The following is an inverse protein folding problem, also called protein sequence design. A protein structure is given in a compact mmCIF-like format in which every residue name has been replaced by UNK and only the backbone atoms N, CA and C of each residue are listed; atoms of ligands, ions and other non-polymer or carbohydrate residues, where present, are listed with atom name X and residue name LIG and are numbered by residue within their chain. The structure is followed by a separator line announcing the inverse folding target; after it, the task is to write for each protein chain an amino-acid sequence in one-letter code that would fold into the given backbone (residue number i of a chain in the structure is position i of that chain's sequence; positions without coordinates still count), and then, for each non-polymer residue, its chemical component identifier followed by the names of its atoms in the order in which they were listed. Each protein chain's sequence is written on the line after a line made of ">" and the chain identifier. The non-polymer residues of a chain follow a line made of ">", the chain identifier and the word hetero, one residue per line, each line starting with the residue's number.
data_IF_749353325799
#
_entry.id   IF_749353325799
#
_cell.length_a   1.000
_cell.length_b   1.000
_cell.length_c   1.000
_cell.angle_alpha   90.00
_cell.angle_beta   90.00
_cell.angle_gamma   90.00
#
_symmetry.space_group_name_H-M   'P 1'
#
loop_
_entity.id
_entity.type
_entity.pdbx_description
1 polymer ?
#
# COMPACT_ATOMS: atom_id res chain seq x y z
N UNK A 1 47.31 -14.20 51.60
CA UNK A 1 46.27 -14.56 50.58
C UNK A 1 45.05 -14.92 51.35
N UNK A 2 44.31 -14.37 51.93
CA UNK A 2 43.54 -14.28 52.51
C UNK A 2 42.52 -13.00 51.94
N UNK A 3 42.83 -11.77 52.27
CA UNK A 3 42.18 -10.79 51.51
C UNK A 3 41.80 -10.85 50.14
N UNK A 4 42.65 -11.59 49.17
CA UNK A 4 41.82 -11.22 47.58
C UNK A 4 40.58 -12.27 47.16
N UNK A 5 40.91 -13.26 48.28
CA UNK A 5 39.43 -14.70 48.81
C UNK A 5 38.10 -13.35 48.38
N UNK A 6 38.18 -12.65 49.63
CA UNK A 6 37.06 -11.61 50.14
C UNK A 6 36.66 -10.59 48.82
N UNK A 7 37.80 -9.80 48.49
CA UNK A 7 37.71 -9.13 47.31
C UNK A 7 36.73 -9.85 46.16
N UNK A 8 36.87 -11.05 45.70
CA UNK A 8 36.43 -11.53 44.59
C UNK A 8 35.17 -11.78 45.15
N UNK A 9 34.64 -12.46 46.44
CA UNK A 9 33.07 -12.38 47.00
C UNK A 9 32.30 -11.19 47.33
N UNK A 10 32.98 -10.10 47.12
CA UNK A 10 32.29 -8.78 47.15
C UNK A 10 32.12 -8.38 45.97
N UNK A 11 32.79 -8.67 44.79
CA UNK A 11 33.16 -8.24 43.48
C UNK A 11 31.47 -9.35 42.65
N UNK A 12 31.35 -10.38 43.03
CA UNK A 12 30.15 -11.55 42.81
C UNK A 12 28.95 -10.83 43.01
N UNK A 13 28.84 -10.14 44.32
CA UNK A 13 27.82 -9.69 45.14
C UNK A 13 27.47 -8.44 44.70
N UNK A 14 28.31 -7.65 43.79
CA UNK A 14 27.66 -6.59 43.17
C UNK A 14 27.18 -6.96 41.69
N UNK A 15 27.63 -7.78 41.37
CA UNK A 15 27.37 -7.75 39.68
C UNK A 15 25.91 -8.77 39.84
N UNK A 16 25.09 -9.16 41.02
CA UNK A 16 24.21 -10.22 40.80
C UNK A 16 22.79 -8.89 41.13
N UNK A 17 23.53 -7.87 42.08
CA UNK A 17 22.00 -6.47 41.63
C UNK A 17 21.78 -5.59 40.21
N UNK A 18 22.63 -6.08 39.49
CA UNK A 18 22.39 -5.09 38.26
C UNK A 18 21.43 -5.93 37.10
N UNK A 19 21.37 -7.40 38.02
CA UNK A 19 20.19 -8.17 36.65
C UNK A 19 18.95 -8.28 37.35
N UNK A 20 18.41 -7.57 38.55
CA UNK A 20 17.30 -7.10 39.04
C UNK A 20 17.24 -6.01 38.61
N UNK A 21 17.58 -5.00 37.41
CA UNK A 21 17.18 -4.21 36.79
C UNK A 21 16.77 -4.18 35.57
N UNK A 22 15.97 -5.13 34.98
CA UNK A 22 15.51 -5.29 33.65
C UNK A 22 14.60 -5.34 33.65
N UNK A 23 13.28 -4.84 33.49
CA UNK A 23 12.30 -4.72 32.50
C UNK A 23 11.13 -5.52 33.11
N UNK A 24 10.52 -4.36 34.14
CA UNK A 24 8.74 -4.66 34.05
C UNK A 24 8.45 -3.81 33.09
N UNK A 25 8.27 -5.05 32.42
CA UNK A 25 6.98 -4.61 31.35
C UNK A 25 6.15 -4.24 31.92
N UNK A 26 5.82 -2.66 31.77
CA UNK A 26 4.61 -2.14 31.70
C UNK A 26 3.48 -2.88 31.07
N UNK A 27 2.67 -3.26 31.69
CA UNK A 27 1.58 -3.68 31.52
C UNK A 27 1.13 -3.14 30.56
N UNK A 28 0.82 -3.10 29.56
CA UNK A 28 0.71 -2.07 28.43
C UNK A 28 -1.35 -1.67 28.53
N UNK A 29 -1.78 -0.91 29.17
CA UNK A 29 -2.83 -1.10 29.77
C UNK A 29 -3.53 -0.61 27.93
N UNK A 30 -4.15 -1.65 28.02
CA UNK A 30 -5.13 -1.92 26.66
C UNK A 30 -6.36 -1.12 26.59
N UNK A 31 -6.06 -0.19 26.06
CA UNK A 31 -7.10 0.86 26.10
C UNK A 31 -8.23 0.12 25.74
N UNK A 32 -9.12 0.27 27.24
CA UNK A 32 -10.95 -0.49 27.31
C UNK A 32 -11.19 0.05 25.79
N UNK A 33 -12.11 -0.69 24.95
CA UNK A 33 -12.54 -0.25 24.18
C UNK A 33 -14.04 0.65 24.29
N UNK A 34 -14.49 1.78 24.46
CA UNK A 34 -15.66 2.15 24.84
C UNK A 34 -16.74 0.89 24.45
N UNK A 35 -17.39 1.13 25.47
CA UNK A 35 -18.88 0.13 25.33
C UNK A 35 -19.59 0.30 23.82
N UNK A 36 -19.79 -0.38 22.98
CA UNK A 36 -20.50 -0.19 21.83
C UNK A 36 -22.33 -0.31 22.24
N UNK A 37 -22.65 0.49 22.58
CA UNK A 37 -24.60 0.10 22.53
C UNK A 37 -25.12 -0.90 21.74
N UNK A 38 -25.42 -2.30 21.99
CA UNK A 38 -26.39 -2.52 21.28
C UNK A 38 -27.84 -2.81 21.29
N UNK A 39 -28.37 -1.91 21.83
CA UNK A 39 -29.94 -1.51 21.49
C UNK A 39 -30.05 -1.47 20.40
N UNK A 40 -31.18 -1.86 19.85
CA UNK A 40 -31.32 -1.89 18.30
C UNK A 40 -32.39 0.04 18.36
N UNK A 41 -32.32 0.43 19.43
CA UNK A 41 -32.94 1.78 19.06
C UNK A 41 -31.71 2.80 19.29
N UNK A 42 -30.46 2.72 19.56
CA UNK A 42 -29.40 3.28 19.87
C UNK A 42 -29.67 4.22 18.35
N UNK A 43 -29.29 5.52 18.98
CA UNK A 43 -28.78 6.62 17.77
C UNK A 43 -27.15 6.51 17.09
N UNK A 44 -27.70 6.59 15.87
CA UNK A 44 -26.76 5.47 15.13
C UNK A 44 -25.56 7.03 14.49
N UNK A 45 -25.02 7.58 16.00
CA UNK A 45 -24.10 8.64 15.74
C UNK A 45 -22.66 7.66 15.27
N UNK A 46 -22.54 6.70 16.04
CA UNK A 46 -21.33 5.97 15.56
C UNK A 46 -21.62 5.41 14.44
N UNK A 47 -22.59 5.17 13.24
CA UNK A 47 -22.33 4.63 11.94
C UNK A 47 -22.38 6.11 11.43
N UNK A 48 -22.89 6.77 11.21
CA UNK A 48 -22.89 8.22 10.53
C UNK A 48 -22.32 9.06 11.13
N UNK A 49 -21.36 9.87 10.13
CA UNK A 49 -20.38 10.96 10.37
C UNK A 49 -21.03 12.10 10.19
N UNK A 50 -20.94 13.27 11.03
CA UNK A 50 -21.09 13.84 11.70
C UNK A 50 -21.32 14.92 10.32
N UNK A 51 -22.71 15.94 10.05
CA UNK A 51 -22.99 16.12 9.26
C UNK A 51 -21.86 17.91 9.15
N UNK A 52 -21.43 18.37 8.25
CA UNK A 52 -20.39 19.39 7.86
C UNK A 52 -20.55 19.78 6.21
N UNK A 53 -19.77 20.95 6.18
CA UNK A 53 -19.79 21.92 5.49
C UNK A 53 -19.82 21.15 3.63
N UNK A 54 -18.94 20.00 3.85
CA UNK A 54 -18.92 19.03 2.55
C UNK A 54 -20.23 18.04 2.71
N UNK A 55 -20.78 17.54 3.50
CA UNK A 55 -21.68 16.41 3.12
C UNK A 55 -23.03 16.55 4.31
N UNK A 56 -24.30 16.78 3.80
CA UNK A 56 -24.93 17.09 4.63
C UNK A 56 -25.70 15.87 5.49
N UNK A 57 -27.10 15.69 6.25
CA UNK A 57 -27.27 14.62 7.66
C UNK A 57 -27.96 13.87 6.31
N UNK A 58 -28.55 14.46 5.26
CA UNK A 58 -29.23 13.21 4.50
C UNK A 58 -28.01 12.54 3.33
N UNK A 59 -26.85 12.95 4.05
CA UNK A 59 -25.66 12.58 2.73
C UNK A 59 -25.48 12.83 1.64
N UNK A 60 -26.10 13.83 1.10
CA UNK A 60 -25.98 14.56 0.36
C UNK A 60 -24.80 15.62 -0.06
N UNK A 61 -24.04 16.28 -0.88
CA UNK A 61 -23.16 17.29 -1.14
C UNK A 61 -23.53 18.48 -0.34
N UNK A 62 -22.76 18.29 0.34
CA UNK A 62 -22.97 19.93 1.31
C UNK A 62 -22.61 21.45 0.38
N UNK A 63 -22.30 22.50 0.22
CA UNK A 63 -22.32 23.82 -0.44
C UNK A 63 -21.14 23.78 -0.93
N UNK A 64 -20.11 23.44 0.42
CA UNK A 64 -18.81 23.79 0.32
C UNK A 64 -18.01 22.02 -0.64
N UNK A 65 -18.91 21.36 -1.04
CA UNK A 65 -18.61 20.00 -1.38
C UNK A 65 -17.70 20.16 -3.09
N UNK A 66 -16.55 19.44 -3.06
CA UNK A 66 -15.93 19.63 -4.47
C UNK A 66 -16.09 18.44 -4.88
N UNK A 67 -15.39 17.83 -6.51
CA UNK A 67 -15.46 16.64 -6.71
C UNK A 67 -13.69 17.11 -7.59
N UNK A 68 -12.85 15.99 -7.58
CA UNK A 68 -11.85 15.85 -8.53
C UNK A 68 -12.18 15.66 -9.84
N UNK A 69 -11.56 16.03 -11.22
CA UNK A 69 -11.77 15.46 -11.98
C UNK A 69 -10.28 15.43 -13.12
N UNK A 70 -10.12 14.30 -13.70
CA UNK A 70 -9.14 14.01 -14.43
C UNK A 70 -9.64 14.10 -16.03
N UNK A 71 -8.87 14.60 -17.05
CA UNK A 71 -9.51 14.53 -18.48
C UNK A 71 -8.01 13.71 -18.88
N UNK A 72 -8.34 12.21 -19.67
CA UNK A 72 -7.60 11.91 -20.26
C UNK A 72 -7.09 11.78 -21.78
N UNK A 73 -6.31 12.08 -22.31
CA UNK A 73 -6.39 12.21 -23.44
C UNK A 73 -5.22 10.74 -23.95
N UNK A 74 -5.46 9.47 -25.15
CA UNK A 74 -4.67 8.64 -25.25
C UNK A 74 -3.93 8.44 -26.46
N UNK A 75 -3.00 8.45 -26.92
CA UNK A 75 -2.58 7.74 -28.57
C UNK A 75 -1.93 6.77 -28.11
N UNK A 76 -2.69 5.76 -28.69
CA UNK A 76 -2.35 4.01 -28.35
C UNK A 76 -1.88 3.58 -29.63
N UNK A 77 -0.99 2.58 -30.07
CA UNK A 77 -0.80 2.03 -31.03
C UNK A 77 -0.50 0.61 -30.83
N UNK A 78 -1.41 -0.61 -31.19
CA UNK A 78 -1.67 -1.94 -31.13
C UNK A 78 -0.51 -2.76 -32.75
N UNK A 79 0.50 -2.92 -32.17
CA UNK A 79 1.70 -3.69 -32.85
C UNK A 79 1.51 -5.49 -32.77
N UNK A 80 0.41 -5.97 -33.27
CA UNK A 80 0.08 -7.08 -33.54
C UNK A 80 1.35 -8.27 -33.87
N UNK A 81 1.93 -8.06 -34.57
CA UNK A 81 3.15 -8.63 -35.31
C UNK A 81 4.30 -8.35 -33.73
N UNK A 82 4.58 -7.78 -33.08
CA UNK A 82 5.64 -7.82 -32.05
C UNK A 82 4.47 -8.28 -30.50
N UNK A 83 3.52 -8.45 -30.95
CA UNK A 83 2.54 -8.30 -29.67
C UNK A 83 3.07 -6.81 -28.72
N UNK A 84 3.02 -6.50 -28.73
CA UNK A 84 3.04 -4.85 -28.33
C UNK A 84 1.80 -4.03 -28.70
N UNK A 85 1.70 -3.30 -27.37
CA UNK A 85 0.75 -2.31 -27.23
C UNK A 85 1.38 -0.74 -26.36
N UNK A 86 1.30 0.14 -26.93
CA UNK A 86 2.44 1.24 -26.31
C UNK A 86 1.76 2.69 -27.54
N UNK A 87 2.57 3.46 -26.69
CA UNK A 87 1.12 4.86 -26.71
C UNK A 87 2.07 6.00 -25.93
N UNK A 88 1.24 7.17 -25.47
CA UNK A 88 1.24 8.45 -24.87
C UNK A 88 -0.10 8.68 -24.10
N UNK A 89 -0.06 9.25 -23.22
CA UNK A 89 -1.20 9.44 -22.14
C UNK A 89 -1.21 10.68 -21.60
N UNK A 90 -1.73 11.50 -22.11
CA UNK A 90 -1.87 12.97 -21.25
C UNK A 90 -3.21 13.50 -20.40
N UNK A 91 -2.57 12.87 -18.93
CA UNK A 91 -3.81 13.17 -17.88
C UNK A 91 -3.42 14.75 -17.21
N UNK A 92 -4.60 15.43 -17.57
CA UNK A 92 -4.89 16.73 -17.09
C UNK A 92 -5.68 16.57 -16.10
N UNK A 93 -5.16 16.64 -14.72
CA UNK A 93 -5.97 17.09 -13.60
C UNK A 93 -6.11 17.69 -12.92
N UNK A 94 -7.58 17.94 -12.29
CA UNK A 94 -7.96 19.24 -11.74
C UNK A 94 -8.02 19.44 -9.92
N UNK A 95 -7.58 19.52 -9.48
CA UNK A 95 -7.26 19.81 -8.11
C UNK A 95 -8.68 20.86 -7.54
N UNK A 96 -9.67 20.27 -7.49
CA UNK A 96 -10.61 21.47 -7.22
C UNK A 96 -11.06 21.22 -5.53
N UNK A 97 -9.94 20.34 -4.43
CA UNK A 97 -9.90 20.89 -3.43
C UNK A 97 -9.35 22.26 -3.15
N UNK A 98 -10.06 22.48 -1.58
CA UNK A 98 -8.98 23.72 -1.00
C UNK A 98 -7.70 23.61 -1.05
N UNK A 99 -7.03 22.37 -0.60
CA UNK A 99 -6.13 21.93 -0.16
C UNK A 99 -4.64 21.89 -0.98
N UNK A 100 -3.48 22.26 -0.84
CA UNK A 100 -2.32 21.85 -2.08
C UNK A 100 -2.46 20.42 -2.37
N UNK A 101 -2.38 20.06 -4.01
CA UNK A 101 -1.79 18.46 -3.89
C UNK A 101 -0.32 18.21 -4.52
N UNK A 102 0.56 17.97 -3.10
CA UNK A 102 1.72 17.34 -3.18
C UNK A 102 2.24 16.29 -4.12
N UNK A 103 1.41 15.48 -4.22
CA UNK A 103 1.79 14.51 -4.77
C UNK A 103 -0.03 13.66 -5.44
N UNK A 104 0.60 13.18 -7.14
CA UNK A 104 -0.68 12.29 -7.32
C UNK A 104 -0.12 11.21 -7.51
N UNK A 105 -1.30 9.96 -7.45
CA UNK A 105 -1.21 8.62 -7.40
C UNK A 105 -2.02 8.51 -8.79
N UNK A 106 -1.26 7.49 -9.22
CA UNK A 106 -1.52 6.81 -10.32
C UNK A 106 -2.11 5.35 -10.34
N UNK A 107 -2.57 4.56 -10.88
CA UNK A 107 -3.18 3.23 -10.81
C UNK A 107 -2.51 2.69 -12.12
N UNK A 108 -1.58 1.74 -12.14
CA UNK A 108 -0.91 1.01 -13.09
C UNK A 108 -1.42 -0.55 -12.71
N UNK A 109 -2.94 -1.03 -13.34
CA UNK A 109 -3.70 -2.29 -12.79
C UNK A 109 -2.58 -3.69 -13.38
N UNK A 110 -2.13 -3.25 -14.60
CA UNK A 110 -1.50 -3.89 -15.31
C UNK A 110 -0.16 -4.52 -14.63
N UNK A 111 0.49 -3.88 -13.94
CA UNK A 111 1.80 -4.58 -13.51
C UNK A 111 1.28 -5.43 -12.65
N UNK A 112 0.10 -6.15 -11.85
CA UNK A 112 -0.14 -7.75 -11.56
C UNK A 112 0.40 -8.61 -12.27
N UNK A 113 0.24 -8.29 -13.58
CA UNK A 113 1.14 -9.29 -14.85
C UNK A 113 2.70 -9.31 -14.67
N UNK A 114 2.97 -8.21 -14.25
CA UNK A 114 4.96 -7.87 -14.27
C UNK A 114 5.53 -8.72 -13.87
N UNK A 115 6.64 -9.45 -14.62
CA UNK A 115 7.42 -11.03 -13.72
C UNK A 115 7.82 -10.91 -12.51
N UNK A 116 7.86 -9.75 -12.01
CA UNK A 116 8.40 -9.48 -10.08
C UNK A 116 6.78 -8.97 -9.73
N UNK A 117 5.68 -9.32 -10.10
CA UNK A 117 4.23 -9.33 -9.41
C UNK A 117 4.57 -10.49 -8.50
N UNK A 118 4.12 -9.83 -7.28
CA UNK A 118 3.93 -10.82 -5.95
C UNK A 118 2.27 -11.23 -5.98
N UNK A 119 1.54 -10.71 -6.93
CA UNK A 119 0.25 -11.18 -7.24
C UNK A 119 -0.43 -12.39 -7.24
N UNK A 120 0.94 -13.47 -7.98
CA UNK A 120 0.14 -14.64 -7.75
C UNK A 120 0.49 -15.65 -6.58
N UNK A 121 1.18 -14.98 -6.01
CA UNK A 121 1.40 -15.46 -4.35
C UNK A 121 0.03 -15.73 -3.45
N UNK A 122 -0.51 -14.24 -4.09
CA UNK A 122 -2.44 -14.46 -2.92
C UNK A 122 -2.81 -15.28 -3.51
N UNK A 123 -3.01 -16.05 -4.93
CA UNK A 123 -3.58 -16.47 -5.33
C UNK A 123 -2.86 -17.59 -5.70
N UNK A 124 -2.63 -18.60 -4.99
CA UNK A 124 -1.78 -19.58 -5.09
C UNK A 124 -2.59 -20.44 -5.77
N UNK A 125 -2.09 -21.15 -6.62
CA UNK A 125 -2.72 -22.13 -7.72
C UNK A 125 -1.91 -23.47 -7.35
N UNK A 126 -2.55 -24.50 -7.78
CA UNK A 126 -2.39 -25.74 -7.67
C UNK A 126 -1.84 -26.49 -8.75
N UNK A 127 -0.79 -27.55 -9.08
CA UNK A 127 -0.65 -28.47 -10.01
C UNK A 127 -2.08 -29.09 -9.80
N UNK A 128 -2.90 -29.74 -10.88
CA UNK A 128 -3.44 -30.28 -11.64
C UNK A 128 -3.09 -31.84 -11.37
N UNK A 129 -3.87 -33.01 -11.11
CA UNK A 129 -3.32 -33.97 -10.33
C UNK A 129 -2.91 -35.10 -11.79
N UNK A 130 -3.68 -34.61 -12.84
CA UNK A 130 -4.46 -35.23 -14.30
C UNK A 130 -3.52 -34.39 -15.22
N UNK A 131 -2.59 -33.29 -15.26
CA UNK A 131 -2.33 -32.49 -16.36
C UNK A 131 -1.39 -33.19 -17.13
N UNK A 132 -0.89 -33.56 -18.29
CA UNK A 132 -0.21 -34.27 -19.50
C UNK A 132 0.91 -33.23 -19.30
N UNK A 133 2.10 -33.82 -19.27
CA UNK A 133 3.36 -33.75 -19.19
C UNK A 133 3.78 -32.48 -20.28
N UNK A 134 3.13 -32.50 -21.13
CA UNK A 134 3.31 -31.13 -21.68
C UNK A 134 2.35 -29.63 -21.18
N UNK A 135 1.30 -29.48 -20.64
CA UNK A 135 0.44 -29.25 -20.16
C UNK A 135 0.89 -28.46 -18.94
N UNK A 136 1.84 -29.30 -18.42
CA UNK A 136 2.58 -29.03 -17.34
C UNK A 136 3.54 -27.64 -17.23
N UNK A 137 4.48 -28.64 -18.37
CA UNK A 137 6.15 -28.02 -18.65
C UNK A 137 5.45 -26.61 -19.27
N UNK A 138 4.34 -26.61 -19.79
CA UNK A 138 3.82 -24.70 -20.38
C UNK A 138 3.77 -23.88 -19.22
N UNK A 139 2.99 -24.70 -18.73
CA UNK A 139 2.42 -23.96 -17.36
C UNK A 139 3.41 -23.08 -16.20
N UNK A 140 4.22 -24.29 -15.91
CA UNK A 140 5.04 -24.18 -14.65
C UNK A 140 6.49 -24.13 -14.96
N UNK A 141 6.82 -24.83 -16.15
CA UNK A 141 8.40 -24.72 -16.06
C UNK A 141 8.96 -23.54 -17.26
N UNK A 142 7.72 -23.21 -17.90
CA UNK A 142 8.21 -21.56 -18.93
C UNK A 142 8.82 -20.31 -18.06
N UNK A 143 9.92 -19.44 -18.63
CA UNK A 143 9.76 -17.80 -18.49
C UNK A 143 8.07 -17.64 -18.03
N UNK A 144 8.03 -16.56 -17.06
CA UNK A 144 6.94 -16.14 -16.67
C UNK A 144 6.52 -15.11 -17.79
N UNK A 145 5.62 -15.14 -17.96
CA UNK A 145 5.27 -13.45 -18.91
C UNK A 145 5.19 -12.06 -18.32
N UNK A 146 6.40 -11.39 -18.91
CA UNK A 146 6.93 -10.32 -18.22
C UNK A 146 5.82 -9.31 -19.29
N UNK A 147 4.64 -8.82 -18.49
CA UNK A 147 3.62 -7.79 -18.68
C UNK A 147 3.97 -6.62 -17.70
N UNK A 148 2.68 -5.52 -17.91
CA UNK A 148 2.53 -4.52 -17.24
C UNK A 148 2.98 -3.48 -18.11
N UNK A 149 3.19 -2.32 -17.20
CA UNK A 149 3.16 -1.04 -17.97
C UNK A 149 4.87 -0.63 -17.83
N UNK A 150 5.73 -0.59 -19.07
CA UNK A 150 7.01 -0.24 -19.26
C UNK A 150 6.95 1.26 -19.53
N UNK A 151 7.43 2.24 -18.30
CA UNK A 151 7.60 3.56 -18.45
C UNK A 151 8.46 3.87 -18.90
N UNK A 152 8.53 4.71 -19.92
CA UNK A 152 9.62 5.63 -20.65
C UNK A 152 9.73 6.67 -20.09
N UNK A 153 8.55 7.75 -19.65
CA UNK A 153 8.86 8.82 -19.59
C UNK A 153 7.61 9.46 -18.62
N UNK A 154 8.06 10.12 -18.12
CA UNK A 154 6.74 10.62 -16.75
C UNK A 154 7.13 12.23 -17.25
N UNK A 155 6.76 13.00 -17.46
CA UNK A 155 6.83 14.66 -18.23
C UNK A 155 5.87 15.74 -17.75
N UNK A 156 6.02 16.69 -17.29
CA UNK A 156 4.68 18.30 -17.41
C UNK A 156 4.60 18.66 -18.57
N UNK A 157 3.44 19.38 -19.26
CA UNK A 157 2.94 20.28 -20.13
C UNK A 157 4.19 20.83 -20.64
N UNK A 158 5.27 21.42 -20.69
CA UNK A 158 6.58 21.52 -20.89
C UNK A 158 7.49 20.91 -21.34
N UNK A 159 7.72 19.37 -20.85
CA UNK A 159 8.04 18.65 -21.53
C UNK A 159 9.54 18.26 -20.17
N UNK A 160 9.48 19.08 -19.07
CA UNK A 160 10.00 18.68 -18.14
C UNK A 160 9.68 17.35 -17.11
N UNK A 161 10.79 16.72 -17.23
CA UNK A 161 10.66 15.15 -16.29
C UNK A 161 10.23 15.36 -14.86
N UNK A 162 9.22 14.51 -14.13
CA UNK A 162 8.54 14.62 -13.20
C UNK A 162 9.19 13.79 -12.54
N UNK A 163 9.74 13.78 -10.98
CA UNK A 163 9.72 12.84 -10.36
C UNK A 163 8.47 11.61 -9.93
N UNK A 164 9.08 10.23 -10.11
CA UNK A 164 7.88 9.68 -9.82
C UNK A 164 8.41 7.71 -9.19
N UNK A 165 8.07 7.21 -8.73
CA UNK A 165 8.33 6.19 -8.37
C UNK A 165 7.38 4.91 -8.45
N UNK A 166 7.23 4.04 -9.09
CA UNK A 166 6.59 2.73 -8.92
C UNK A 166 6.30 1.39 -7.75
N UNK A 167 5.90 1.65 -7.12
CA UNK A 167 5.66 0.28 -6.48
C UNK A 167 4.54 -0.31 -6.75
N UNK A 168 4.86 -1.90 -7.42
CA UNK A 168 3.73 -2.68 -7.95
C UNK A 168 2.73 -1.97 -9.02
N UNK A 169 1.41 -1.54 -8.19
CA UNK A 169 0.70 -1.28 -9.32
C UNK A 169 -0.05 -0.24 -8.91
N UNK A 170 1.44 0.74 -8.10
CA UNK A 170 0.73 1.97 -7.75
C UNK A 170 1.86 3.30 -8.20
N UNK A 171 1.53 4.05 -8.75
CA UNK A 171 3.08 4.93 -9.29
C UNK A 171 2.54 5.88 -8.51
N UNK A 172 3.52 6.85 -7.63
CA UNK A 172 3.39 8.28 -7.27
C UNK A 172 4.41 9.09 -7.80
N UNK A 173 3.73 10.69 -8.55
CA UNK A 173 4.21 11.59 -8.99
C UNK A 173 4.61 13.14 -8.29
N UNK A 174 5.71 12.83 -8.02
CA UNK A 174 5.69 14.39 -7.05
C UNK A 174 5.78 15.55 -8.32
#
# INVERSE_FOLDING_TARGET
>A
MKFLKYSIVVALLFSSATVFSQETEQEKEERELGHINDNKFRQLYQEFSTPNQYRTAAGAPGHAYYQQKADYKMDIELDDKNKKLYGVETITYYNNSPDDLEYLWVQLDQNVRAADSQSPLRNGGGVSSADMAGNFVGEYMGAPFDGGFKIDYVKDANGKALSHTVNQTMMRIN
#
